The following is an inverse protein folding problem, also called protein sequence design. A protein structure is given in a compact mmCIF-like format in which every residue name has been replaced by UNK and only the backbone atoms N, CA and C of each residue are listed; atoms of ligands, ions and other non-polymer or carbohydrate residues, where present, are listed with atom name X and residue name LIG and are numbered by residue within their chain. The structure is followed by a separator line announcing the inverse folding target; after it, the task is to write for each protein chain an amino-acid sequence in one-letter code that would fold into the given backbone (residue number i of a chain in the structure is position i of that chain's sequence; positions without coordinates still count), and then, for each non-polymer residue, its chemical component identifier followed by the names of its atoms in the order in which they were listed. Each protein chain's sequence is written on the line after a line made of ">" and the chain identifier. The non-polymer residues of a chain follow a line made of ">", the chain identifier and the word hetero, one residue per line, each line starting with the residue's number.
data_IF_349257997053
#
_entry.id   IF_349257997053
#
_cell.length_a   1.000
_cell.length_b   1.000
_cell.length_c   1.000
_cell.angle_alpha   90.00
_cell.angle_beta   90.00
_cell.angle_gamma   90.00
#
_symmetry.space_group_name_H-M   'P 1'
#
loop_
_entity.id
_entity.type
_entity.pdbx_description
1 polymer ?
#
# COMPACT_ATOMS: atom_id res chain seq x y z
N UNK A 1 3.30 -4.35 21.21
CA UNK A 1 3.33 -2.44 21.14
C UNK A 1 1.89 -2.74 19.59
N UNK A 2 1.05 -2.09 19.57
CA UNK A 2 -0.68 -2.01 19.23
C UNK A 2 0.00 -1.61 17.79
N UNK A 3 -0.41 -2.82 16.54
CA UNK A 3 -0.19 -2.37 15.51
C UNK A 3 -1.50 -1.46 15.14
N UNK A 4 -1.01 0.09 15.61
CA UNK A 4 -1.73 0.92 14.60
C UNK A 4 -1.69 1.28 13.02
N UNK A 5 -2.79 1.24 12.50
CA UNK A 5 -2.44 2.24 11.13
C UNK A 5 -3.37 2.62 10.91
N UNK A 6 -3.29 3.99 10.42
CA UNK A 6 -4.57 4.94 9.52
C UNK A 6 -4.70 5.00 7.99
N UNK A 7 -5.83 4.62 7.31
CA UNK A 7 -5.93 4.52 6.17
C UNK A 7 -5.68 6.38 5.64
N UNK A 8 -5.15 6.45 4.40
CA UNK A 8 -5.18 7.33 3.71
C UNK A 8 -5.57 7.48 1.54
N UNK A 9 -6.82 7.91 1.84
CA UNK A 9 -7.39 8.29 0.38
C UNK A 9 -6.08 8.85 -0.28
N UNK A 10 -5.52 8.30 -1.37
CA UNK A 10 -4.45 9.06 -2.14
C UNK A 10 -5.22 8.59 -3.54
N UNK A 11 -6.08 10.15 -4.01
CA UNK A 11 -6.02 10.41 -5.46
C UNK A 11 -5.33 11.32 -6.02
N UNK A 12 -4.50 11.32 -7.90
CA UNK A 12 -4.93 12.77 -8.30
C UNK A 12 -3.01 13.20 -7.59
N UNK A 13 -2.59 12.42 -7.18
CA UNK A 13 -1.22 12.89 -6.73
C UNK A 13 0.26 13.35 -7.76
N UNK A 14 -0.88 13.87 -8.74
CA UNK A 14 0.64 14.02 -9.72
C UNK A 14 1.12 15.51 -9.56
N UNK A 15 0.14 16.46 -9.24
CA UNK A 15 1.01 18.21 -8.85
C UNK A 15 1.55 17.47 -7.80
N UNK A 16 2.39 19.27 -6.92
CA UNK A 16 3.30 19.42 -6.41
C UNK A 16 2.43 19.94 -4.96
N UNK A 17 1.21 20.12 -5.19
CA UNK A 17 0.58 20.18 -3.96
C UNK A 17 -0.14 19.20 -3.37
N UNK A 18 -0.61 18.14 -4.29
CA UNK A 18 -1.06 16.38 -3.37
C UNK A 18 0.06 16.31 -2.92
N UNK A 19 0.98 16.07 -3.28
CA UNK A 19 2.74 15.61 -3.16
C UNK A 19 3.22 16.17 -1.86
N UNK A 20 2.80 17.22 -1.37
CA UNK A 20 3.29 18.22 -0.36
C UNK A 20 2.35 17.56 0.52
N UNK A 21 0.70 17.82 0.62
CA UNK A 21 -0.40 17.19 1.29
C UNK A 21 0.08 15.75 1.99
N UNK A 22 0.70 14.95 0.71
CA UNK A 22 0.64 13.51 1.41
C UNK A 22 1.86 12.93 2.36
N UNK A 23 2.35 13.57 1.99
CA UNK A 23 4.22 13.98 2.75
C UNK A 23 3.81 14.66 4.11
N UNK A 24 3.22 15.45 4.02
CA UNK A 24 2.55 15.83 5.46
C UNK A 24 2.42 15.31 6.30
N UNK A 25 0.95 14.48 6.07
CA UNK A 25 0.00 13.74 6.52
C UNK A 25 0.90 12.22 6.60
N UNK A 26 1.64 11.77 6.00
CA UNK A 26 2.39 10.69 5.98
C UNK A 26 3.55 11.23 7.97
N UNK A 27 3.96 12.08 7.06
CA UNK A 27 5.59 12.67 8.21
C UNK A 27 4.77 12.85 9.79
N UNK A 28 3.65 13.18 10.07
CA UNK A 28 2.86 13.06 10.91
C UNK A 28 2.33 12.22 11.32
N UNK A 29 1.95 10.97 11.18
CA UNK A 29 1.74 9.64 10.94
C UNK A 29 2.76 8.96 11.76
N UNK A 30 4.13 8.89 11.13
CA UNK A 30 4.86 8.35 11.54
C UNK A 30 5.71 9.45 12.67
N UNK A 31 5.39 10.80 13.20
CA UNK A 31 5.81 10.96 14.14
C UNK A 31 4.91 10.68 15.50
N UNK A 32 3.89 10.20 15.07
CA UNK A 32 2.32 9.70 15.83
C UNK A 32 3.20 8.03 16.51
N UNK A 33 3.94 7.61 15.42
CA UNK A 33 4.33 6.01 15.80
C UNK A 33 3.04 5.39 15.08
N UNK A 34 2.16 6.23 14.36
CA UNK A 34 0.84 5.29 13.69
C UNK A 34 2.05 4.97 11.62
N UNK A 35 1.60 3.51 11.36
CA UNK A 35 1.79 3.49 10.21
C UNK A 35 0.79 3.64 9.55
N UNK A 36 0.90 4.11 7.87
CA UNK A 36 0.21 4.56 6.87
C UNK A 36 -0.51 3.19 6.28
N UNK A 37 -1.74 3.32 6.01
CA UNK A 37 -1.78 2.47 4.62
C UNK A 37 -2.53 3.39 3.71
N UNK A 38 -1.74 3.82 2.51
CA UNK A 38 -2.41 4.80 1.26
C UNK A 38 -3.34 3.55 0.92
N UNK A 39 -4.40 4.55 0.31
CA UNK A 39 -5.67 3.60 -0.59
C UNK A 39 -6.08 4.71 -1.96
N UNK A 40 -6.40 3.74 -3.28
CA UNK A 40 -6.59 4.19 -4.13
C UNK A 40 -5.44 4.31 -5.07
N UNK A 41 -4.26 3.19 -5.27
CA UNK A 41 -3.06 3.27 -5.82
C UNK A 41 -3.39 3.04 -7.16
N UNK A 42 -3.17 4.15 -8.09
CA UNK A 42 -3.83 3.14 -9.55
C UNK A 42 -2.93 2.75 -10.46
N UNK A 43 -1.05 3.61 -10.19
CA UNK A 43 -0.26 4.06 -11.11
C UNK A 43 0.77 3.76 -10.26
N UNK A 44 2.30 2.76 -10.86
CA UNK A 44 3.36 2.15 -10.49
C UNK A 44 4.11 3.70 -9.68
N UNK A 45 3.81 5.08 -10.38
CA UNK A 45 4.59 6.39 -10.54
C UNK A 45 4.51 6.57 -8.40
N UNK A 46 2.75 6.68 -8.47
CA UNK A 46 1.80 6.19 -6.91
C UNK A 46 2.45 5.97 -5.91
N UNK A 47 2.55 4.55 -6.47
CA UNK A 47 2.89 3.38 -5.77
C UNK A 47 5.03 3.76 -4.90
N UNK A 48 5.15 4.22 -6.13
CA UNK A 48 7.09 4.51 -5.72
C UNK A 48 7.21 5.51 -4.86
N UNK A 49 6.45 6.44 -5.17
CA UNK A 49 6.48 7.84 -4.28
C UNK A 49 5.92 7.19 -2.90
N UNK A 50 5.02 6.90 -2.70
CA UNK A 50 4.45 5.75 -1.31
C UNK A 50 5.26 5.69 -0.68
N UNK A 51 6.24 4.61 -1.39
CA UNK A 51 7.45 3.68 -0.91
C UNK A 51 8.81 4.34 -0.51
N UNK A 52 8.83 5.85 -0.93
CA UNK A 52 10.10 7.08 -1.02
C UNK A 52 9.47 7.31 0.56
N UNK A 53 7.94 7.58 0.44
CA UNK A 53 7.22 7.97 1.99
C UNK A 53 7.44 7.40 3.03
N UNK A 54 7.98 6.20 3.03
CA UNK A 54 8.27 5.19 3.78
C UNK A 54 6.54 4.33 4.12
N UNK A 55 5.57 4.45 3.41
CA UNK A 55 4.90 3.31 3.50
C UNK A 55 5.27 1.86 3.10
N UNK A 56 4.50 0.78 3.96
CA UNK A 56 4.90 -0.31 3.84
C UNK A 56 4.10 -0.99 3.28
N UNK A 57 2.99 -0.65 3.53
CA UNK A 57 0.97 -1.29 2.96
C UNK A 57 0.57 -0.43 1.43
N UNK A 58 -0.13 -0.53 1.01
CA UNK A 58 -1.42 0.40 0.09
C UNK A 58 -2.02 -0.63 -0.42
N UNK A 59 -3.11 -0.45 -1.04
CA UNK A 59 -4.16 -0.70 -1.35
C UNK A 59 -4.87 -0.04 -2.99
N UNK A 60 -5.13 -0.32 -3.85
CA UNK A 60 -5.93 -0.05 -5.32
C UNK A 60 -6.03 -1.31 -6.13
N UNK A 61 -6.08 -0.04 -7.43
CA UNK A 61 -6.30 -1.22 -8.69
C UNK A 61 -5.17 -1.53 -9.00
N UNK A 62 -3.97 -0.86 -8.72
CA UNK A 62 -2.32 -1.55 -9.18
C UNK A 62 -2.66 -2.62 -9.44
N UNK A 63 -2.80 -3.19 -7.71
CA UNK A 63 -2.48 -4.33 -7.28
C UNK A 63 -3.47 -5.42 -7.81
N UNK A 64 -4.95 -5.56 -7.60
CA UNK A 64 -5.88 -5.99 -7.60
C UNK A 64 -7.63 -4.71 -7.69
N UNK A 65 -8.42 -5.53 -8.86
CA UNK A 65 -9.78 -4.86 -8.75
C UNK A 65 -10.28 -5.79 -7.78
N UNK A 66 -11.44 -5.10 -6.83
CA UNK A 66 -12.40 -5.65 -6.04
C UNK A 66 -12.48 -7.01 -6.69
N UNK A 67 -12.95 -7.72 -5.60
CA UNK A 67 -12.98 -9.46 -6.53
C UNK A 67 -14.63 -9.66 -5.70
N UNK A 68 -15.30 -11.06 -6.45
CA UNK A 68 -16.48 -11.30 -5.79
C UNK A 68 -15.78 -11.85 -4.29
N UNK A 69 -16.69 -11.85 -3.31
CA UNK A 69 -16.47 -12.95 -2.16
C UNK A 69 -15.69 -14.81 -2.40
N UNK A 70 -16.33 -14.97 -3.67
CA UNK A 70 -16.15 -16.33 -3.42
C UNK A 70 -15.03 -16.52 -4.12
N UNK A 71 -13.76 -15.44 -4.55
CA UNK A 71 -12.46 -15.59 -5.70
C UNK A 71 -11.15 -14.86 -4.45
N UNK A 72 -12.04 -15.05 -2.91
CA UNK A 72 -11.01 -13.99 -2.28
C UNK A 72 -10.52 -14.89 -1.56
N UNK A 73 -10.93 -16.18 -0.95
CA UNK A 73 -9.62 -17.52 -1.13
C UNK A 73 -8.69 -17.79 -2.07
N UNK A 74 -9.12 -18.01 -3.20
CA UNK A 74 -8.18 -17.81 -4.56
C UNK A 74 -6.71 -16.96 -4.35
N UNK A 75 -7.56 -15.56 -4.56
CA UNK A 75 -6.44 -14.40 -3.93
C UNK A 75 -5.52 -14.79 -3.02
N UNK A 76 -6.05 -14.97 -1.96
CA UNK A 76 -5.37 -15.00 -0.62
C UNK A 76 -4.24 -16.49 -0.73
N UNK A 77 -5.01 -17.55 -1.20
CA UNK A 77 -4.09 -18.59 -1.23
C UNK A 77 -2.50 -18.19 -2.70
N UNK A 78 -2.89 -17.57 -3.55
CA UNK A 78 -1.97 -17.13 -4.54
C UNK A 78 -1.14 -16.10 -3.66
N UNK A 79 -1.29 -15.01 -2.99
CA UNK A 79 -0.56 -14.65 -1.77
C UNK A 79 0.45 -14.59 -1.22
N UNK A 80 0.20 -16.09 -0.84
CA UNK A 80 0.92 -16.77 0.55
C UNK A 80 1.82 -18.09 -0.25
N UNK A 81 1.49 -18.20 -1.97
CA UNK A 81 2.69 -19.43 -2.11
C UNK A 81 3.76 -18.58 -2.30
N UNK A 82 4.37 -17.58 -2.10
CA UNK A 82 5.66 -17.28 -2.32
C UNK A 82 6.52 -17.28 -3.79
N UNK A 83 5.62 -17.54 -4.60
CA UNK A 83 6.29 -18.30 -5.74
C UNK A 83 6.33 -17.91 -6.94
N UNK A 84 7.08 -16.81 -7.87
CA UNK A 84 7.67 -16.95 -8.82
C UNK A 84 6.72 -16.86 -9.91
N UNK A 85 6.17 -15.68 -10.31
CA UNK A 85 5.71 -15.16 -11.26
C UNK A 85 6.03 -13.93 -11.83
N UNK A 86 6.65 -13.02 -12.75
CA UNK A 86 6.61 -11.45 -13.12
C UNK A 86 4.78 -11.42 -13.29
N UNK A 87 4.54 -10.14 -12.92
CA UNK A 87 3.32 -9.56 -13.04
C UNK A 87 1.97 -9.40 -12.09
N UNK A 88 1.75 -10.74 -11.89
CA UNK A 88 0.73 -10.99 -10.36
C UNK A 88 0.82 -11.46 -8.78
N UNK A 89 1.65 -10.42 -8.46
CA UNK A 89 1.31 -10.69 -6.72
C UNK A 89 0.59 -9.54 -6.60
N UNK A 90 -0.86 -9.88 -5.76
CA UNK A 90 -1.68 -8.92 -5.22
C UNK A 90 -1.09 -7.94 -3.77
N UNK A 91 0.16 -7.83 -4.29
CA UNK A 91 1.00 -7.06 -3.25
C UNK A 91 0.53 -6.12 -2.88
N UNK A 92 -0.46 -5.92 -1.72
CA UNK A 92 -0.70 -4.99 -0.76
C UNK A 92 1.08 -3.81 0.07
N UNK A 93 1.81 -4.78 -0.31
CA UNK A 93 3.20 -4.66 0.43
C UNK A 93 3.85 -3.64 -0.71
N UNK A 94 4.34 -2.25 -0.51
CA UNK A 94 4.81 -1.10 -1.62
C UNK A 94 6.21 -1.74 -1.09
N UNK A 95 6.15 -2.53 0.44
CA UNK A 95 7.80 -2.69 1.00
C UNK A 95 7.88 -4.12 1.09
N UNK A 96 9.28 -5.22 1.26
CA UNK A 96 8.68 -6.33 1.61
C UNK A 96 8.58 -6.19 2.92
N UNK A 97 7.62 -6.73 3.83
CA UNK A 97 7.80 -6.89 5.24
C UNK A 97 8.89 -7.77 6.17
N UNK A 98 9.60 -6.90 6.72
CA UNK A 98 10.30 -7.55 7.91
C UNK A 98 9.66 -8.55 8.58
N UNK A 99 9.53 -9.75 8.55
CA UNK A 99 8.94 -11.18 9.80
C UNK A 99 9.76 -10.61 11.08
N UNK A 100 10.92 -10.26 11.17
CA UNK A 100 11.68 -10.85 12.05
C UNK A 100 11.51 -10.08 13.51
N UNK A 101 10.35 -8.91 13.70
CA UNK A 101 9.79 -8.64 14.77
C UNK A 101 8.97 -8.80 15.33
#
# INVERSE_FOLDING_TARGET
>A
MGYRRAPLVVSGIDDAVDRSIVDAVISLAHGLGIGVVPEGIETQCQADLLVELGCDLGQGYLFSRPVPGEETAGLLAAATAGAALGALAPSIYLRPIDLSA
#
